data_IF_333743108084
#
_entry.id   IF_333743108084
#
_cell.length_a   1.000
_cell.length_b   1.000
_cell.length_c   1.000
_cell.angle_alpha   90.00
_cell.angle_beta   90.00
_cell.angle_gamma   90.00
#
_symmetry.space_group_name_H-M   'P 1'
#
loop_
_entity.id
_entity.type
_entity.pdbx_description
1 polymer ?
#
# COMPACT_ATOMS: atom_id res chain seq x y z
N UNK A 1 37.18 -15.09 -14.12
CA UNK A 1 36.17 -15.31 -13.98
C UNK A 1 35.16 -14.06 -13.78
N UNK A 2 33.81 -13.93 -15.09
CA UNK A 2 33.22 -12.67 -14.83
C UNK A 2 31.88 -13.86 -14.12
N UNK A 3 31.79 -13.34 -12.79
CA UNK A 3 30.22 -13.64 -12.45
C UNK A 3 28.87 -13.37 -12.94
N UNK A 4 28.74 -14.65 -13.87
CA UNK A 4 27.04 -13.98 -14.17
C UNK A 4 26.12 -13.23 -13.00
N UNK A 5 25.55 -12.06 -14.03
CA UNK A 5 24.97 -11.65 -12.94
C UNK A 5 23.68 -12.22 -12.29
N UNK A 6 23.79 -11.92 -11.74
CA UNK A 6 22.58 -12.97 -10.33
C UNK A 6 21.48 -12.33 -10.95
N UNK A 7 21.06 -10.64 -11.32
CA UNK A 7 19.85 -10.60 -12.13
C UNK A 7 19.05 -11.23 -13.47
N UNK A 8 19.61 -12.07 -13.97
CA UNK A 8 19.97 -13.35 -15.00
C UNK A 8 18.81 -14.43 -14.63
N UNK A 9 18.63 -14.32 -13.24
CA UNK A 9 17.34 -15.60 -12.93
C UNK A 9 16.55 -15.02 -12.02
N UNK A 10 16.28 -13.50 -12.10
CA UNK A 10 14.94 -13.38 -11.46
C UNK A 10 14.64 -12.53 -12.48
N UNK A 11 13.48 -12.85 -13.23
CA UNK A 11 12.44 -12.69 -13.78
C UNK A 11 11.05 -12.16 -12.63
N UNK A 12 11.56 -11.36 -12.46
CA UNK A 12 10.34 -10.62 -11.11
C UNK A 12 8.94 -10.54 -11.71
N UNK A 13 8.16 -11.68 -12.11
CA UNK A 13 6.90 -11.52 -12.45
C UNK A 13 5.95 -11.41 -11.41
N UNK A 14 5.44 -10.10 -11.10
CA UNK A 14 4.79 -10.30 -9.65
C UNK A 14 3.48 -10.54 -10.17
N UNK A 15 3.34 -11.63 -9.58
CA UNK A 15 2.18 -12.50 -9.14
C UNK A 15 1.39 -12.46 -8.82
N UNK A 16 0.26 -11.43 -9.65
CA UNK A 16 -1.41 -10.82 -9.42
C UNK A 16 -2.28 -12.00 -9.55
N UNK A 17 -2.09 -12.70 -8.30
CA UNK A 17 -3.44 -14.01 -8.90
C UNK A 17 -4.18 -13.43 -7.85
N UNK A 18 -3.60 -12.77 -6.41
CA UNK A 18 -4.16 -12.89 -5.31
C UNK A 18 -4.15 -11.46 -5.17
N UNK A 19 -5.58 -10.85 -4.38
CA UNK A 19 -5.50 -8.91 -4.70
C UNK A 19 -6.17 -9.10 -2.92
N UNK A 20 -5.72 -8.28 -2.27
CA UNK A 20 -6.26 -8.02 -0.94
C UNK A 20 -6.65 -6.60 -0.73
N UNK A 21 -8.20 -6.25 -0.62
CA UNK A 21 -8.55 -5.29 -0.68
C UNK A 21 -9.03 -5.52 0.88
N UNK A 22 -8.45 -4.41 1.64
CA UNK A 22 -9.49 -4.06 3.06
C UNK A 22 -10.26 -2.76 2.94
N UNK A 23 -11.19 -2.99 3.47
CA UNK A 23 -12.72 -2.09 3.16
C UNK A 23 -13.00 -1.80 4.73
N UNK A 24 -13.97 -0.77 5.49
CA UNK A 24 -14.48 0.04 6.33
C UNK A 24 -15.30 0.55 5.91
N UNK A 25 -16.10 -0.10 4.68
CA UNK A 25 -17.54 0.60 3.85
C UNK A 25 -17.56 2.49 3.40
N UNK A 26 -16.26 2.85 4.18
CA UNK A 26 -16.16 4.42 3.56
C UNK A 26 -16.16 4.61 2.01
N UNK A 27 -16.63 5.79 1.78
CA UNK A 27 -16.26 6.10 0.26
C UNK A 27 -14.33 5.96 -0.14
N UNK A 28 -13.71 6.02 0.33
CA UNK A 28 -12.24 6.25 -0.19
C UNK A 28 -11.97 3.85 -0.24
N UNK A 29 -12.69 3.84 0.74
CA UNK A 29 -12.45 1.94 0.31
C UNK A 29 -13.34 1.60 -0.86
N UNK A 30 -14.57 2.05 -0.73
CA UNK A 30 -15.31 1.56 -2.39
C UNK A 30 -14.65 2.29 -3.47
N UNK A 31 -13.72 3.34 -3.13
CA UNK A 31 -13.12 3.86 -5.12
C UNK A 31 -11.63 3.01 -4.74
N UNK A 32 -11.12 2.25 -3.50
CA UNK A 32 -9.99 1.15 -3.70
C UNK A 32 -11.31 -0.16 -4.52
N UNK A 33 -11.74 -0.31 -4.10
CA UNK A 33 -12.44 -1.63 -4.91
C UNK A 33 -12.71 -1.86 -6.49
N UNK A 34 -12.95 -0.05 -6.83
CA UNK A 34 -13.34 -0.25 -8.06
C UNK A 34 -11.90 -0.09 -9.18
N UNK A 35 -11.04 0.37 -8.66
CA UNK A 35 -9.21 0.09 -8.75
C UNK A 35 -9.04 -1.37 -8.87
N UNK A 36 -9.69 -1.70 -7.98
CA UNK A 36 -8.78 -3.74 -7.88
C UNK A 36 -9.97 -4.34 -8.46
N UNK A 37 -10.84 -3.88 -8.94
CA UNK A 37 -11.50 -4.98 -9.85
C UNK A 37 -11.27 -5.01 -11.38
N UNK A 38 -11.10 -2.96 -11.71
CA UNK A 38 -9.98 -3.05 -13.01
C UNK A 38 -9.14 -3.81 -13.45
N UNK A 39 -7.96 -4.06 -12.15
CA UNK A 39 -6.93 -4.45 -11.59
C UNK A 39 -7.16 -6.16 -12.20
N UNK A 40 -8.05 -6.61 -11.21
CA UNK A 40 -8.15 -8.14 -11.24
C UNK A 40 -8.88 -8.58 -12.25
N UNK A 41 -9.45 -8.17 -13.48
CA UNK A 41 -9.98 -8.21 -14.50
C UNK A 41 -9.21 -8.67 -15.54
N UNK A 42 -8.04 -7.28 -15.93
CA UNK A 42 -7.20 -7.46 -16.44
C UNK A 42 -5.92 -8.81 -15.99
N UNK A 43 -5.65 -9.12 -14.90
CA UNK A 43 -5.09 -10.27 -14.46
C UNK A 43 -5.65 -11.23 -14.29
N UNK A 44 -6.99 -11.53 -14.31
CA UNK A 44 -7.96 -12.84 -13.70
C UNK A 44 -7.78 -13.51 -12.47
N UNK A 45 -7.24 -12.04 -11.63
CA UNK A 45 -7.20 -12.34 -10.26
C UNK A 45 -8.19 -12.34 -9.05
N UNK A 46 -8.23 -13.42 -8.29
CA UNK A 46 -9.08 -13.63 -6.97
C UNK A 46 -8.87 -12.71 -6.17
N UNK A 47 -10.17 -11.53 -5.77
CA UNK A 47 -9.67 -11.47 -4.68
C UNK A 47 -9.97 -11.57 -3.60
N UNK A 48 -9.72 -11.00 -2.29
CA UNK A 48 -10.49 -11.19 -1.16
C UNK A 48 -10.04 -9.83 -0.58
N UNK A 49 -11.78 -9.58 -0.24
CA UNK A 49 -12.20 -8.45 0.76
C UNK A 49 -11.77 -8.72 2.31
N UNK A 50 -11.13 -7.65 2.98
CA UNK A 50 -10.76 -8.19 4.07
C UNK A 50 -11.67 -6.78 5.25
N UNK A 51 -12.84 -6.89 6.16
CA UNK A 51 -12.89 -6.10 7.17
C UNK A 51 -12.34 -6.42 8.65
N UNK A 52 -11.56 -5.61 9.29
CA UNK A 52 -11.60 -6.37 10.68
C UNK A 52 -12.24 -5.16 11.38
N UNK A 53 -12.19 -5.73 12.83
CA UNK A 53 -13.18 -4.96 13.99
C UNK A 53 -12.31 -5.30 14.81
N UNK A 54 -11.92 -3.67 15.22
CA UNK A 54 -11.28 -3.48 16.29
C UNK A 54 -12.30 -3.22 17.49
N UNK A 55 -11.49 -5.01 18.46
CA UNK A 55 -12.24 -4.81 20.49
C UNK A 55 -11.90 -3.21 20.48
N UNK A 56 -13.00 -2.54 20.60
CA UNK A 56 -13.06 -1.35 21.83
C UNK A 56 -12.80 -1.90 22.97
N UNK A 57 -13.41 -3.76 23.19
CA UNK A 57 -13.36 -3.68 24.81
C UNK A 57 -11.67 -4.67 24.82
N UNK A 58 -10.83 -4.30 24.21
CA UNK A 58 -9.10 -4.65 24.13
C UNK A 58 -8.69 -4.03 25.73
N UNK A 59 -9.31 -2.43 25.86
CA UNK A 59 -9.06 -2.12 27.14
C UNK A 59 -9.43 -2.08 28.24
N UNK A 60 -11.05 -3.21 27.93
CA UNK A 60 -11.71 -3.53 29.03
C UNK A 60 -11.05 -5.27 29.16
N UNK A 61 -11.14 -5.88 28.18
CA UNK A 61 -10.11 -7.44 28.22
C UNK A 61 -8.82 -7.15 28.80
N UNK A 62 -8.40 -6.17 28.61
CA UNK A 62 -6.83 -5.73 29.27
C UNK A 62 -7.22 -5.71 31.01
N UNK A 63 -8.23 -5.07 31.09
CA UNK A 63 -8.43 -4.44 32.56
C UNK A 63 -9.32 -5.74 33.60
N UNK A 64 -10.01 -6.54 32.57
CA UNK A 64 -10.80 -7.79 33.40
C UNK A 64 -10.30 -9.33 32.83
N UNK A 65 -8.98 -9.28 32.07
CA UNK A 65 -8.64 -10.46 31.42
C UNK A 65 -8.32 -11.61 32.65
N UNK A 66 -7.88 -10.88 33.91
CA UNK A 66 -7.87 -11.93 35.09
C UNK A 66 -9.38 -13.17 35.30
N UNK A 67 -10.37 -11.99 34.43
CA UNK A 67 -11.56 -13.28 34.88
C UNK A 67 -11.48 -14.18 34.06
N UNK A 68 -11.09 -14.31 32.89
CA UNK A 68 -11.74 -14.75 31.58
C UNK A 68 -10.22 -15.93 31.52
N UNK A 69 -8.81 -15.67 32.40
CA UNK A 69 -7.85 -16.60 32.01
C UNK A 69 -7.24 -16.96 33.40
N UNK A 70 -7.91 -17.07 34.19
CA UNK A 70 -8.12 -18.06 35.33
C UNK A 70 -6.77 -17.38 36.57
N UNK A 71 -6.29 -16.02 36.14
CA UNK A 71 -5.20 -15.85 37.07
C UNK A 71 -3.93 -16.19 36.75
N UNK A 72 -3.73 -15.92 35.28
CA UNK A 72 -1.80 -16.21 34.89
C UNK A 72 -1.57 -14.61 35.26
N UNK A 73 -0.59 -14.73 35.99
CA UNK A 73 0.49 -13.16 36.18
C UNK A 73 0.91 -12.52 35.36
N UNK A 74 0.36 -10.77 34.90
CA UNK A 74 0.81 -10.18 33.90
C UNK A 74 2.70 -9.71 34.17
N UNK A 75 3.42 -10.08 33.19
CA UNK A 75 4.85 -9.64 34.06
C UNK A 75 4.75 -8.41 33.58
N UNK A 76 3.88 -7.34 33.36
CA UNK A 76 4.00 -5.88 33.18
C UNK A 76 3.25 -5.25 34.28
N UNK A 77 2.71 -6.03 35.52
CA UNK A 77 2.33 -5.14 36.92
C UNK A 77 1.79 -4.08 36.77
N UNK A 78 0.66 -3.72 36.16
CA UNK A 78 -0.31 -2.93 35.90
C UNK A 78 -0.89 -2.19 36.57
N UNK A 79 -0.55 -1.47 37.62
CA UNK A 79 -1.34 -0.28 38.19
C UNK A 79 -3.38 -0.36 38.21
N UNK A 80 -3.21 -0.58 37.14
CA UNK A 80 -5.06 -0.59 36.82
C UNK A 80 -5.79 -2.07 36.80
N UNK A 81 -5.48 -2.73 37.45
CA UNK A 81 -6.55 -3.76 37.66
C UNK A 81 -7.90 -3.88 39.00
N UNK A 82 -8.59 -3.35 38.43
CA UNK A 82 -10.02 -3.33 39.08
C UNK A 82 -10.12 -5.17 39.65
N UNK A 83 -10.20 -4.74 40.91
CA UNK A 83 -10.29 -6.10 41.84
C UNK A 83 -12.01 -6.72 41.70
N UNK A 84 -12.77 -6.03 41.36
CA UNK A 84 -13.68 -6.21 41.33
C UNK A 84 -14.95 -6.45 39.60
N UNK A 85 -15.22 -7.03 39.39
CA UNK A 85 -15.83 -7.74 37.87
C UNK A 85 -16.95 -6.68 37.18
N UNK A 86 -16.06 -5.97 36.12
CA UNK A 86 -17.08 -4.76 35.44
C UNK A 86 -18.66 -5.19 36.00
N UNK A 87 -19.47 -4.38 36.29
CA UNK A 87 -21.18 -4.23 36.58
C UNK A 87 -21.66 -5.24 35.11
N UNK A 88 -22.84 -5.95 35.40
CA UNK A 88 -23.51 -6.15 34.55
C UNK A 88 -23.94 -5.74 33.53
N UNK A 89 -24.60 -4.49 34.07
CA UNK A 89 -25.07 -3.43 32.85
C UNK A 89 -24.10 -2.95 31.76
N UNK A 90 -22.42 -2.55 32.26
CA UNK A 90 -21.94 -2.40 31.43
C UNK A 90 -21.70 -3.76 30.31
N UNK A 91 -21.11 -4.61 30.87
CA UNK A 91 -20.81 -5.96 29.91
C UNK A 91 -21.98 -6.49 28.92
N UNK A 92 -23.43 -6.06 29.43
CA UNK A 92 -24.81 -5.68 28.70
C UNK A 92 -24.65 -4.49 27.55
N UNK A 93 -24.12 -3.43 27.49
CA UNK A 93 -23.35 -2.48 26.93
C UNK A 93 -22.43 -2.79 25.80
N UNK A 94 -21.56 -3.14 26.29
CA UNK A 94 -20.70 -3.97 25.26
C UNK A 94 -20.48 -4.91 24.69
N UNK A 95 -21.42 -5.91 24.84
CA UNK A 95 -21.95 -7.08 24.14
C UNK A 95 -22.99 -6.54 23.03
N UNK A 96 -23.48 -5.35 23.60
CA UNK A 96 -24.61 -4.73 22.15
C UNK A 96 -24.00 -4.14 21.30
N UNK A 97 -22.53 -3.24 21.54
CA UNK A 97 -21.32 -2.54 20.24
C UNK A 97 -21.18 -3.62 19.99
N UNK A 98 -20.92 -5.01 20.44
CA UNK A 98 -19.82 -5.60 20.11
C UNK A 98 -20.91 -6.50 18.58
N UNK A 99 -21.93 -6.59 19.28
CA UNK A 99 -22.55 -7.63 18.03
C UNK A 99 -23.01 -6.57 16.74
N UNK A 100 -23.27 -5.17 17.47
CA UNK A 100 -23.54 -4.03 16.53
C UNK A 100 -22.54 -4.16 15.65
N UNK A 101 -21.35 -3.38 15.89
CA UNK A 101 -19.99 -4.01 15.08
C UNK A 101 -19.68 -4.76 14.34
N UNK A 102 -20.24 -6.18 14.58
CA UNK A 102 -19.76 -7.43 13.49
C UNK A 102 -21.07 -7.38 12.98
N UNK A 103 -22.59 -6.90 13.13
CA UNK A 103 -23.42 -6.87 12.31
C UNK A 103 -23.14 -5.80 10.78
N UNK A 104 -22.40 -4.90 10.98
CA UNK A 104 -21.99 -4.00 10.67
C UNK A 104 -21.03 -4.41 9.34
N UNK A 105 -19.93 -5.01 10.22
CA UNK A 105 -18.63 -5.90 9.54
C UNK A 105 -19.19 -6.50 8.27
N UNK A 106 -20.24 -7.33 8.66
CA UNK A 106 -20.54 -8.81 7.90
C UNK A 106 -21.33 -7.87 6.64
N UNK A 107 -21.98 -6.74 7.72
CA UNK A 107 -22.98 -6.00 5.80
C UNK A 107 -21.96 -5.25 4.80
N UNK A 108 -21.06 -4.98 5.45
CA UNK A 108 -19.86 -4.02 4.92
C UNK A 108 -19.18 -5.18 3.54
N UNK A 109 -18.86 -6.14 4.17
CA UNK A 109 -18.12 -7.60 3.74
C UNK A 109 -19.25 -7.79 2.67
N UNK A 110 -20.47 -8.33 2.72
CA UNK A 110 -21.96 -8.37 1.85
C UNK A 110 -21.57 -7.63 0.38
N UNK A 111 -22.01 -6.72 0.84
CA UNK A 111 -21.61 -5.79 -0.33
C UNK A 111 -20.95 -4.98 -1.16
N UNK A 112 -19.35 -5.55 -0.48
CA UNK A 112 -17.99 -5.56 -1.23
C UNK A 112 -18.43 -6.66 -2.00
N UNK A 113 -18.30 -7.71 -1.56
CA UNK A 113 -18.76 -8.99 -2.38
C UNK A 113 -19.55 -9.40 -3.57
N UNK A 114 -20.60 -8.67 -3.25
CA UNK A 114 -21.61 -8.07 -4.69
C UNK A 114 -21.34 -6.99 -5.33
N UNK A 115 -20.45 -6.25 -5.17
CA UNK A 115 -19.66 -5.52 -6.01
C UNK A 115 -18.73 -6.33 -7.06
N UNK A 116 -17.78 -7.02 -6.31
CA UNK A 116 -16.91 -7.54 -7.40
C UNK A 116 -17.66 -8.65 -8.01
N UNK A 117 -18.37 -8.98 -7.63
CA UNK A 117 -19.72 -10.07 -8.53
C UNK A 117 -20.11 -9.63 -9.35
N UNK A 118 -21.16 -8.28 -9.40
CA UNK A 118 -21.34 -7.68 -10.60
C UNK A 118 -20.75 -7.05 -11.52
N UNK A 119 -19.22 -6.76 -10.84
CA UNK A 119 -17.73 -6.40 -12.01
C UNK A 119 -17.33 -7.75 -12.65
N UNK A 120 -17.92 -8.70 -12.60
CA UNK A 120 -17.61 -10.06 -13.37
C UNK A 120 -15.88 -10.63 -12.42
N UNK A 121 -15.59 -10.09 -11.47
CA UNK A 121 -14.38 -10.32 -10.51
C UNK A 121 -14.85 -11.72 -9.34
N UNK A 122 -14.29 -12.61 -9.35
CA UNK A 122 -14.03 -13.80 -8.30
C UNK A 122 -13.35 -13.26 -6.71
N UNK A 123 -14.45 -13.15 -6.11
CA UNK A 123 -14.40 -12.44 -4.90
C UNK A 123 -14.20 -13.05 -3.39
N UNK A 124 -13.73 -13.11 -2.09
CA UNK A 124 -14.01 -13.81 -1.29
C UNK A 124 -14.13 -12.77 -0.09
N UNK A 125 -14.52 -13.12 1.08
CA UNK A 125 -14.97 -12.23 2.46
C UNK A 125 -14.10 -12.89 3.30
N UNK A 126 -13.37 -11.89 4.49
CA UNK A 126 -12.83 -12.34 5.15
C UNK A 126 -12.86 -11.45 5.93
N UNK A 127 -14.26 -11.26 7.88
CA UNK A 127 -14.11 -11.05 8.51
C UNK A 127 -12.81 -11.10 9.51
N UNK A 128 -12.12 -10.61 10.46
CA UNK A 128 -11.26 -10.63 11.55
C UNK A 128 -11.60 -9.81 12.80
N UNK A 129 -11.72 -10.46 13.71
CA UNK A 129 -12.74 -9.79 15.32
C UNK A 129 -11.06 -9.52 16.00
N UNK A 130 -11.69 -8.83 17.40
CA UNK A 130 -10.27 -8.17 18.45
C UNK A 130 -8.98 -8.17 17.58
N UNK A 131 -8.92 -7.71 16.28
CA UNK A 131 -7.65 -6.93 15.88
C UNK A 131 -7.62 -5.86 15.37
N UNK A 132 -6.35 -5.46 15.15
CA UNK A 132 -5.48 -3.90 15.38
C UNK A 132 -6.01 -4.27 13.72
N UNK A 133 -6.28 -3.22 12.75
CA UNK A 133 -6.90 -3.20 11.35
C UNK A 133 -5.71 -3.55 10.35
N UNK A 134 -4.72 -2.62 10.72
CA UNK A 134 -3.20 -2.47 10.03
C UNK A 134 -2.31 -3.88 10.41
N UNK A 135 -2.56 -4.47 11.45
CA UNK A 135 -2.05 -5.91 12.03
C UNK A 135 -2.51 -7.36 10.79
N UNK A 136 -4.08 -6.83 11.11
CA UNK A 136 -5.12 -8.01 10.35
C UNK A 136 -4.70 -8.37 9.14
N UNK A 137 -4.66 -6.44 8.31
CA UNK A 137 -4.45 -6.79 6.60
C UNK A 137 -2.86 -7.37 6.55
N UNK A 138 -1.64 -6.80 7.27
CA UNK A 138 -0.52 -7.23 7.00
C UNK A 138 -0.73 -9.09 7.24
N UNK A 139 -0.77 -8.98 8.21
CA UNK A 139 -1.07 -10.57 8.68
C UNK A 139 -1.48 -11.22 7.28
N UNK A 140 -2.73 -11.10 6.90
CA UNK A 140 -3.38 -11.90 6.18
C UNK A 140 -2.77 -11.84 4.57
N UNK A 141 -2.09 -10.57 4.42
CA UNK A 141 -1.34 -10.30 3.17
C UNK A 141 -0.33 -11.60 2.94
N UNK A 142 0.52 -11.50 4.23
CA UNK A 142 1.74 -12.58 4.04
C UNK A 142 1.49 -13.78 4.39
N UNK A 143 0.49 -14.68 4.87
CA UNK A 143 0.26 -16.11 5.13
C UNK A 143 -0.76 -16.39 3.85
N UNK A 144 -1.53 -15.51 3.19
CA UNK A 144 -2.40 -15.59 1.86
C UNK A 144 -1.04 -15.65 0.75
N UNK A 145 -0.25 -15.25 0.40
CA UNK A 145 1.02 -15.31 -0.55
C UNK A 145 -0.14 -13.87 -1.34
N UNK A 146 -0.54 -12.81 -1.05
CA UNK A 146 -1.09 -11.85 -1.71
C UNK A 146 -0.19 -10.91 -2.57
N UNK A 147 -0.27 -10.88 -4.11
CA UNK A 147 0.61 -9.93 -4.64
C UNK A 147 0.32 -8.65 -4.53
N UNK A 148 -0.96 -7.93 -4.19
CA UNK A 148 -1.26 -6.62 -3.88
C UNK A 148 -2.04 -6.71 -2.40
N UNK A 149 -1.93 -5.33 -2.34
CA UNK A 149 -3.53 -4.61 -1.38
C UNK A 149 -3.44 -3.52 -1.55
N UNK A 150 -4.82 -3.40 -2.14
CA UNK A 150 -5.35 -1.66 -2.54
C UNK A 150 -6.18 -1.23 -1.65
N UNK A 151 -5.58 -0.05 -1.33
CA UNK A 151 -6.82 0.89 -0.42
C UNK A 151 -6.53 1.64 -0.53
N UNK A 152 -7.89 2.75 -0.21
CA UNK A 152 -8.33 3.91 -0.31
C UNK A 152 -7.77 4.74 0.70
N UNK A 153 -7.54 5.72 -0.36
CA UNK A 153 -6.97 6.84 0.19
C UNK A 153 -8.44 7.79 1.28
N UNK A 154 -8.17 8.42 2.17
CA UNK A 154 -8.98 9.18 3.03
C UNK A 154 -9.78 10.76 2.68
N UNK A 155 -10.51 11.05 2.41
CA UNK A 155 -11.02 12.12 1.59
C UNK A 155 -12.30 12.53 2.26
N UNK A 156 -11.66 13.13 3.52
CA UNK A 156 -13.17 13.97 4.27
C UNK A 156 -13.36 14.97 3.73
N UNK A 157 -15.08 15.66 3.88
CA UNK A 157 -15.84 16.55 2.93
C UNK A 157 -14.88 17.97 3.26
N UNK A 158 -14.29 18.74 2.57
CA UNK A 158 -13.83 19.93 3.01
C UNK A 158 -12.12 19.76 3.84
N UNK A 159 -11.98 18.41 3.32
CA UNK A 159 -10.08 18.51 3.98
C UNK A 159 -9.39 18.10 2.74
N UNK A 160 -7.87 18.49 2.86
CA UNK A 160 -6.69 18.38 1.69
C UNK A 160 -6.88 16.39 2.15
N UNK A 161 -6.74 15.37 0.79
CA UNK A 161 -6.55 14.17 0.73
C UNK A 161 -5.42 13.75 2.20
N UNK A 162 -5.65 12.74 2.88
CA UNK A 162 -4.55 12.52 3.58
C UNK A 162 -4.90 10.76 3.93
N UNK A 163 -3.58 10.42 4.23
CA UNK A 163 -3.33 8.65 4.16
C UNK A 163 -3.66 8.83 5.82
N UNK A 164 -5.08 7.84 5.54
CA UNK A 164 -5.63 6.96 7.10
C UNK A 164 -4.24 6.51 7.82
N UNK A 165 -4.68 6.34 9.26
CA UNK A 165 -3.63 5.80 9.88
C UNK A 165 -3.33 4.40 9.68
N UNK A 166 -4.22 3.50 9.35
CA UNK A 166 -4.47 1.96 8.99
C UNK A 166 -3.78 2.52 7.81
N UNK A 167 -3.68 2.83 6.64
CA UNK A 167 -3.07 2.92 5.58
C UNK A 167 -1.87 2.93 5.51
N UNK A 168 -1.61 4.12 6.33
CA UNK A 168 0.06 4.59 6.60
C UNK A 168 0.74 3.57 7.11
N UNK A 169 -0.14 2.52 8.68
CA UNK A 169 0.55 1.21 9.13
C UNK A 169 0.62 0.70 8.08
N UNK A 170 -0.06 -0.36 7.05
CA UNK A 170 0.21 -1.13 5.83
C UNK A 170 0.87 -0.62 5.52
N UNK A 171 1.41 0.74 4.75
CA UNK A 171 2.35 1.02 3.90
C UNK A 171 3.46 0.70 4.31
N UNK A 172 4.00 0.76 5.66
CA UNK A 172 4.83 0.58 6.46
C UNK A 172 5.62 -0.38 7.02
N UNK A 173 4.60 -1.33 7.36
CA UNK A 173 4.96 -2.72 7.64
C UNK A 173 4.65 -3.94 6.79
N UNK A 174 3.59 -3.68 5.30
CA UNK A 174 3.60 -4.54 4.79
C UNK A 174 5.04 -5.03 3.78
N UNK A 175 5.10 -6.30 3.71
CA UNK A 175 6.12 -6.76 2.53
C UNK A 175 5.55 -7.09 1.21
N UNK A 176 4.29 -7.24 0.99
CA UNK A 176 3.59 -6.92 -0.11
C UNK A 176 3.17 -5.30 -0.88
N UNK A 177 3.46 -5.36 -1.91
CA UNK A 177 3.14 -4.17 -2.44
C UNK A 177 1.85 -3.45 -2.50
N UNK A 178 1.34 -2.17 -1.37
CA UNK A 178 0.69 -1.47 -1.59
C UNK A 178 0.04 -0.40 -2.43
N UNK A 179 -1.07 0.24 -2.87
CA UNK A 179 -1.27 0.48 -4.14
C UNK A 179 -2.05 1.49 -3.35
N UNK A 180 -2.04 2.38 -2.79
CA UNK A 180 -2.63 3.76 -2.55
C UNK A 180 -4.01 4.61 -3.34
N UNK A 181 -5.23 3.78 -3.73
CA UNK A 181 -6.16 4.75 -4.56
C UNK A 181 -6.85 5.86 -3.95
N UNK A 182 -6.41 7.22 -4.65
CA UNK A 182 -6.81 8.43 -4.54
C UNK A 182 -8.05 8.98 -5.14
N UNK A 183 -8.45 7.86 -6.42
CA UNK A 183 -9.81 8.34 -7.32
C UNK A 183 -9.79 6.65 -7.90
N UNK A 184 -11.38 6.76 -8.49
CA UNK A 184 -11.88 5.52 -9.32
C UNK A 184 -11.40 5.44 -10.70
N UNK A 185 -10.30 6.86 -11.51
CA UNK A 185 -9.86 6.76 -13.00
C UNK A 185 -9.43 5.56 -13.16
N UNK A 186 -9.40 5.22 -14.67
CA UNK A 186 -8.45 4.25 -15.29
C UNK A 186 -7.46 4.16 -15.34
N UNK A 187 -6.28 3.53 -15.45
CA UNK A 187 -4.39 4.01 -14.82
C UNK A 187 -4.10 3.74 -16.44
N UNK A 188 -4.09 5.08 -17.37
CA UNK A 188 -3.79 5.29 -18.30
C UNK A 188 -2.26 5.80 -18.44
N UNK A 189 -1.98 6.43 -17.61
CA UNK A 189 -0.59 7.15 -17.36
C UNK A 189 0.34 6.70 -16.07
N UNK A 190 1.28 6.49 -16.06
CA UNK A 190 1.93 6.21 -14.81
C UNK A 190 3.24 6.64 -14.66
N UNK A 191 3.49 7.32 -13.53
CA UNK A 191 5.47 7.75 -13.65
C UNK A 191 5.62 6.84 -12.70
N UNK A 192 7.00 6.49 -13.42
CA UNK A 192 7.96 5.89 -12.29
C UNK A 192 9.22 6.84 -12.23
N UNK A 193 9.32 7.12 -10.74
CA UNK A 193 10.52 7.84 -10.30
C UNK A 193 11.74 6.77 -9.96
N UNK A 194 12.83 6.74 -10.29
CA UNK A 194 13.78 5.97 -10.60
C UNK A 194 15.43 6.31 -10.09
N UNK A 195 15.72 6.21 -8.87
CA UNK A 195 17.15 6.68 -8.56
C UNK A 195 18.22 5.04 -8.58
N UNK A 196 18.00 4.14 -9.55
CA UNK A 196 18.65 3.32 -9.37
C UNK A 196 18.80 2.19 -8.63
N UNK A 197 17.89 2.62 -7.19
CA UNK A 197 18.11 1.56 -5.73
C UNK A 197 17.23 0.31 -6.52
N UNK A 198 17.70 -0.70 -5.68
CA UNK A 198 16.55 -2.01 -5.72
C UNK A 198 15.57 -1.82 -5.68
N UNK A 199 14.83 -1.59 -4.93
CA UNK A 199 13.52 -0.90 -4.85
C UNK A 199 12.70 -0.75 -6.28
N UNK A 200 13.49 0.98 -6.18
CA UNK A 200 12.98 1.57 -7.85
C UNK A 200 13.13 0.34 -8.99
N UNK A 201 14.37 -0.20 -9.18
CA UNK A 201 14.28 -1.46 -10.10
C UNK A 201 13.01 -2.44 -10.32
N UNK A 202 12.49 -2.68 -9.15
CA UNK A 202 11.49 -3.49 -8.72
C UNK A 202 10.58 -3.18 -9.12
N UNK A 203 10.04 -1.89 -9.03
CA UNK A 203 9.31 -0.86 -9.16
C UNK A 203 8.40 -0.70 -10.49
N UNK A 204 9.96 -0.31 -11.28
CA UNK A 204 10.14 -0.16 -12.44
C UNK A 204 9.53 -1.68 -12.87
N UNK A 205 10.06 -2.89 -13.19
CA UNK A 205 9.26 -3.85 -13.12
C UNK A 205 7.54 -4.27 -13.01
N UNK A 206 7.40 -4.02 -12.21
CA UNK A 206 6.30 -3.95 -11.58
C UNK A 206 5.41 -3.18 -12.63
N UNK A 207 5.56 -1.83 -12.46
CA UNK A 207 5.07 -1.00 -13.60
C UNK A 207 5.10 -1.70 -15.09
N UNK A 208 6.23 -1.93 -15.58
CA UNK A 208 6.17 -2.70 -17.05
C UNK A 208 4.95 -3.94 -16.92
N UNK A 209 5.22 -4.87 -15.48
CA UNK A 209 3.71 -5.63 -15.79
C UNK A 209 2.81 -5.33 -16.04
N UNK A 210 2.55 -4.43 -15.00
CA UNK A 210 1.02 -3.74 -14.93
C UNK A 210 0.80 -2.76 -16.57
N UNK A 211 1.55 -1.93 -16.53
CA UNK A 211 1.48 -1.55 -18.08
C UNK A 211 1.15 -2.16 -19.21
N UNK A 212 1.56 -3.52 -19.57
CA UNK A 212 1.69 -4.22 -20.26
C UNK A 212 0.00 -4.75 -20.12
N UNK A 213 -0.94 -4.59 -19.05
CA UNK A 213 -1.62 -5.78 -19.09
C UNK A 213 -2.79 -5.03 -19.45
N UNK A 214 -2.86 -3.78 -18.82
CA UNK A 214 -3.61 -2.44 -19.01
C UNK A 214 -3.93 -1.66 -19.60
N UNK A 215 -2.41 -1.57 -20.75
CA UNK A 215 -2.51 -0.90 -22.06
C UNK A 215 -2.00 0.14 -21.40
N UNK A 216 -1.25 0.79 -20.19
CA UNK A 216 -1.05 1.97 -19.92
C UNK A 216 0.02 2.66 -20.26
N UNK A 217 0.28 4.07 -20.49
CA UNK A 217 1.61 4.61 -20.82
C UNK A 217 2.72 4.15 -19.64
N UNK A 218 4.07 4.31 -19.79
CA UNK A 218 5.04 4.45 -18.82
C UNK A 218 5.81 5.81 -19.20
N UNK A 219 6.44 6.42 -17.99
CA UNK A 219 6.98 7.93 -17.97
C UNK A 219 8.06 7.52 -16.52
N UNK A 220 9.61 6.99 -17.36
CA UNK A 220 10.49 7.15 -16.16
C UNK A 220 10.74 8.60 -16.07
N UNK A 221 11.10 9.10 -14.54
CA UNK A 221 11.23 10.10 -13.87
C UNK A 221 12.76 9.84 -13.24
N UNK A 222 13.77 10.55 -13.64
CA UNK A 222 15.15 10.93 -12.91
C UNK A 222 15.16 12.19 -12.12
N UNK A 223 15.27 13.12 -11.32
CA UNK A 223 15.75 13.14 -10.67
C UNK A 223 17.30 13.87 -10.29
N UNK A 224 18.13 14.90 -10.54
CA UNK A 224 19.04 15.14 -10.04
C UNK A 224 18.83 16.22 -9.08
N UNK A 225 19.63 15.80 -7.97
CA UNK A 225 20.03 16.85 -7.07
C UNK A 225 20.56 18.10 -7.34
N UNK A 226 20.15 18.77 -7.21
CA UNK A 226 20.64 20.17 -7.48
C UNK A 226 22.53 20.65 -6.86
N UNK A 227 22.89 20.31 -6.00
CA UNK A 227 23.49 20.80 -5.46
C UNK A 227 25.41 19.81 -6.54
N UNK A 228 24.28 18.11 -6.74
CA UNK A 228 25.66 17.51 -7.78
C UNK A 228 26.06 18.47 -9.17
N UNK A 229 24.92 18.84 -9.83
CA UNK A 229 24.95 19.57 -10.54
C UNK A 229 25.63 20.89 -10.95
N UNK A 230 25.59 21.40 -9.79
CA UNK A 230 26.24 22.78 -9.53
C UNK A 230 27.76 22.57 -9.14
N UNK A 231 28.22 21.25 -8.75
CA UNK A 231 29.72 21.24 -8.06
C UNK A 231 30.12 20.39 -8.94
N UNK A 232 29.50 19.27 -9.99
CA UNK A 232 30.15 18.39 -10.51
C UNK A 232 29.05 18.07 -11.80
N UNK A 233 29.08 18.53 -12.58
CA UNK A 233 28.02 18.63 -13.86
C UNK A 233 28.57 17.56 -14.71
N UNK A 234 29.82 17.08 -14.76
CA UNK A 234 30.10 15.79 -15.36
C UNK A 234 29.61 14.64 -15.09
N UNK A 235 29.70 14.34 -13.66
CA UNK A 235 29.73 13.60 -12.63
C UNK A 235 28.55 13.30 -12.81
N UNK A 236 27.66 14.32 -12.74
CA UNK A 236 25.70 14.60 -12.94
C UNK A 236 25.27 13.93 -14.02
N UNK A 237 25.93 14.23 -15.25
CA UNK A 237 25.52 13.52 -16.41
C UNK A 237 25.89 11.48 -16.64
N UNK A 238 27.39 11.29 -16.25
CA UNK A 238 27.20 10.07 -15.81
C UNK A 238 26.89 9.67 -15.44
N UNK A 239 26.56 9.72 -13.77
CA UNK A 239 25.10 9.28 -13.21
C UNK A 239 23.86 8.95 -14.23
N UNK A 240 23.53 10.19 -14.49
CA UNK A 240 22.52 10.13 -15.23
C UNK A 240 22.68 9.16 -16.18
N UNK A 241 23.45 8.64 -17.35
CA UNK A 241 23.60 8.17 -18.21
C UNK A 241 23.55 6.57 -17.66
N UNK A 242 23.93 6.39 -16.55
CA UNK A 242 24.18 5.12 -15.55
C UNK A 242 22.53 5.06 -15.63
N UNK A 243 22.12 5.70 -14.90
CA UNK A 243 20.78 5.27 -14.37
C UNK A 243 19.47 5.16 -15.02
N UNK A 244 19.94 5.88 -16.16
CA UNK A 244 18.94 5.58 -17.56
C UNK A 244 18.95 4.42 -18.43
N UNK A 245 20.56 4.16 -18.37
CA UNK A 245 20.86 2.70 -19.03
C UNK A 245 20.24 1.73 -18.30
N UNK A 246 20.43 1.86 -17.44
CA UNK A 246 20.21 0.76 -16.27
C UNK A 246 18.54 0.00 -16.34
N UNK A 247 17.55 1.35 -16.57
CA UNK A 247 16.55 1.18 -16.73
C UNK A 247 16.18 0.34 -17.61
N UNK A 248 16.55 1.06 -18.76
CA UNK A 248 16.39 0.64 -20.42
C UNK A 248 16.92 -1.03 -20.01
N UNK A 249 17.92 -1.15 -19.97
CA UNK A 249 18.15 -3.14 -19.53
C UNK A 249 17.48 -3.77 -18.51
N UNK A 250 16.88 -3.05 -17.76
CA UNK A 250 15.96 -3.80 -17.19
C UNK A 250 14.40 -4.28 -17.80
N UNK A 251 14.03 -2.99 -18.63
CA UNK A 251 12.88 -3.14 -19.96
C UNK A 251 12.65 -3.79 -20.78
N UNK A 252 14.33 -4.10 -21.51
CA UNK A 252 14.59 -4.55 -22.49
C UNK A 252 13.79 -3.82 -23.95
N UNK A 253 12.91 -3.91 -24.33
CA UNK A 253 12.11 -3.57 -25.55
C UNK A 253 11.22 -2.81 -25.57
N UNK A 254 10.59 -2.39 -23.60
CA UNK A 254 9.57 -1.86 -23.34
C UNK A 254 9.84 -0.44 -23.65
N UNK A 255 8.39 -0.13 -24.63
CA UNK A 255 8.63 1.89 -25.11
C UNK A 255 8.36 2.20 -23.53
N UNK A 256 9.47 3.14 -23.27
CA UNK A 256 9.32 4.27 -22.35
C UNK A 256 9.61 5.60 -22.87
N UNK A 257 8.77 6.72 -21.99
CA UNK A 257 9.00 7.74 -21.62
C UNK A 257 10.39 8.11 -20.95
N UNK A 258 11.03 9.10 -20.90
CA UNK A 258 12.59 9.50 -19.87
C UNK A 258 12.02 11.05 -19.94
N UNK A 259 12.24 10.94 -18.81
CA UNK A 259 11.94 13.02 -17.87
C UNK A 259 13.47 12.69 -17.00
N UNK A 260 14.36 13.94 -17.15
CA UNK A 260 15.10 14.56 -16.16
C UNK A 260 14.57 15.58 -15.77
N UNK A 261 14.91 15.72 -15.04
CA UNK A 261 13.99 17.21 -13.96
C UNK A 261 15.51 17.41 -12.88
N UNK A 262 15.34 18.26 -12.38
CA UNK A 262 16.33 18.69 -11.25
C UNK A 262 15.80 19.51 -9.87
N UNK A 263 15.90 19.45 -8.60
CA UNK A 263 15.58 19.81 -7.77
C UNK A 263 14.88 18.57 -6.69
N UNK A 264 14.41 19.13 -5.41
CA UNK A 264 13.86 18.20 -4.46
C UNK A 264 13.00 16.69 -5.31
N UNK A 265 13.14 16.02 -4.92
CA UNK A 265 13.03 14.36 -5.39
C UNK A 265 11.47 13.98 -5.11
N UNK A 266 10.99 14.50 -4.07
CA UNK A 266 9.83 14.49 -3.64
C UNK A 266 8.74 15.24 -4.36
N UNK A 267 8.91 16.81 -3.94
CA UNK A 267 8.59 17.73 -4.55
C UNK A 267 8.14 17.65 -6.00
N UNK A 268 9.57 17.65 -7.00
CA UNK A 268 9.64 17.31 -8.24
C UNK A 268 8.93 16.20 -8.69
N UNK A 269 8.58 15.06 -8.36
CA UNK A 269 7.80 13.70 -8.45
C UNK A 269 5.95 14.34 -8.29
N UNK A 270 5.83 15.12 -7.43
CA UNK A 270 4.24 15.71 -7.54
C UNK A 270 4.01 16.72 -8.40
N UNK A 271 4.96 17.17 -8.14
CA UNK A 271 4.88 18.38 -9.63
C UNK A 271 4.57 18.14 -10.92
N UNK A 272 5.75 16.97 -10.91
CA UNK A 272 5.34 16.13 -12.55
C UNK A 272 4.04 15.16 -12.87
N UNK A 273 4.13 14.50 -11.54
CA UNK A 273 2.66 14.03 -11.52
C UNK A 273 1.13 14.84 -11.91
N UNK A 274 1.20 15.71 -11.35
CA UNK A 274 0.33 16.83 -11.15
C UNK A 274 0.17 17.20 -12.73
N UNK A 275 1.26 17.71 -13.40
CA UNK A 275 1.25 18.72 -14.81
C UNK A 275 0.50 17.56 -16.06
N UNK A 276 1.62 16.56 -15.46
CA UNK A 276 1.09 15.54 -16.41
C UNK A 276 0.13 14.77 -16.51
N UNK A 277 -1.06 15.06 -15.29
CA UNK A 277 -2.11 14.34 -15.16
C UNK A 277 -1.76 12.98 -15.03
N UNK A 278 -0.41 12.40 -14.06
CA UNK A 278 -0.44 11.15 -14.09
C UNK A 278 -1.54 10.39 -12.99
N UNK A 279 -1.80 9.08 -13.61
CA UNK A 279 -3.33 8.41 -12.80
C UNK A 279 -2.39 7.77 -11.41
N UNK A 280 -1.46 7.16 -11.87
CA UNK A 280 -0.38 6.38 -10.78
C UNK A 280 0.95 6.52 -10.97
N UNK A 281 1.93 7.00 -9.32
CA UNK A 281 2.59 6.74 -9.04
C UNK A 281 3.34 5.55 -8.92
N UNK A 282 4.09 5.21 -9.09
CA UNK A 282 4.63 3.65 -9.54
C UNK A 282 6.21 3.85 -8.28
N UNK A 283 6.39 3.67 -7.41
CA UNK A 283 7.45 4.03 -7.05
C UNK A 283 8.09 3.16 -5.62
N UNK A 284 9.76 2.72 -5.55
CA UNK A 284 10.53 1.98 -4.57
C UNK A 284 10.09 2.52 -2.83
N UNK A 285 9.65 1.84 -2.42
CA UNK A 285 9.25 2.09 -0.77
C UNK A 285 10.32 2.76 -0.17
N UNK A 286 11.66 2.43 -1.06
CA UNK A 286 12.90 2.98 0.13
C UNK A 286 14.22 3.27 -1.11
N UNK A 287 15.09 4.38 -1.22
CA UNK A 287 15.49 4.36 -1.77
C UNK A 287 17.08 4.02 -1.50
N UNK A 288 18.41 4.05 -1.44
CA UNK A 288 19.45 4.18 -1.42
C UNK A 288 19.95 4.18 -0.13
N UNK A 289 19.50 5.00 1.08
CA UNK A 289 19.65 5.50 2.13
C UNK A 289 19.20 4.09 3.19
N UNK A 290 18.28 3.89 3.11
CA UNK A 290 17.13 3.78 4.32
C UNK A 290 17.82 1.94 4.77
N UNK A 291 18.28 1.82 5.94
CA UNK A 291 18.48 0.44 6.43
C UNK A 291 17.49 -0.22 7.43
N UNK A 292 16.77 0.26 7.72
CA UNK A 292 16.02 -0.55 8.60
C UNK A 292 14.63 -0.93 8.15
N UNK A 293 14.00 -2.02 8.08
CA UNK A 293 13.38 -3.25 7.35
C UNK A 293 11.61 -2.19 7.73
N UNK A 294 11.34 -1.79 8.32
CA UNK A 294 10.22 -1.10 8.31
C UNK A 294 10.13 0.19 8.23
N UNK A 295 10.90 1.09 7.68
CA UNK A 295 10.94 2.31 7.69
C UNK A 295 10.44 3.04 6.04
N UNK A 296 9.55 3.66 5.66
CA UNK A 296 9.16 4.05 4.42
C UNK A 296 10.60 5.38 4.14
N UNK A 297 11.09 5.37 2.99
CA UNK A 297 11.64 6.39 2.47
C UNK A 297 11.43 7.63 2.34
N UNK A 298 11.79 8.86 3.30
CA UNK A 298 11.49 10.20 3.51
C UNK A 298 10.51 10.85 1.47
N UNK A 299 11.15 10.41 0.61
CA UNK A 299 10.58 11.18 -0.49
C UNK A 299 9.17 9.83 -0.98
N UNK A 300 8.72 8.69 -0.41
CA UNK A 300 8.43 7.86 -0.69
C UNK A 300 6.67 8.29 0.25
N UNK A 301 7.23 8.13 1.53
CA UNK A 301 6.80 9.55 2.68
C UNK A 301 5.78 10.78 2.11
N UNK A 302 6.33 11.28 2.03
CA UNK A 302 6.33 12.97 1.50
C UNK A 302 5.42 12.46 0.05
N UNK A 303 5.55 11.87 -0.84
CA UNK A 303 4.94 11.66 -1.86
C UNK A 303 3.43 11.21 -2.05
N UNK A 304 3.31 10.15 -1.26
CA UNK A 304 2.09 9.17 -0.90
C UNK A 304 0.97 10.38 0.41
N UNK A 305 1.38 11.00 0.92
CA UNK A 305 0.99 12.30 1.91
C UNK A 305 0.37 13.19 0.75
N UNK A 306 1.05 13.77 -0.21
CA UNK A 306 0.72 15.22 -0.67
C UNK A 306 0.78 15.20 -2.61
N UNK A 307 0.02 14.01 -2.74
CA UNK A 307 0.29 13.62 -4.02
C UNK A 307 -1.02 13.49 -4.67
N UNK A 308 -2.04 13.84 -5.35
CA UNK A 308 -3.69 13.35 -5.60
C UNK A 308 -3.83 12.66 -6.67
N UNK A 309 -2.18 11.87 -7.38
CA UNK A 309 -2.67 11.18 -7.99
C UNK A 309 -2.83 9.61 -7.13
N UNK A 310 -2.95 8.16 -7.37
CA UNK A 310 -3.03 7.22 -6.57
C UNK A 310 -1.39 6.81 -6.57
N UNK A 311 -0.93 5.89 -5.59
CA UNK A 311 0.80 5.56 -5.30
C UNK A 311 0.27 4.08 -5.19
N UNK A 312 1.37 3.40 -5.57
CA UNK A 312 2.05 2.33 -5.40
C UNK A 312 3.12 2.02 -4.93
N UNK A 313 3.69 1.52 -3.95
CA UNK A 313 4.69 1.50 -2.98
C UNK A 313 5.13 -0.09 -3.69
N UNK A 314 6.40 -0.34 -3.73
CA UNK A 314 7.08 -1.99 -4.37
C UNK A 314 8.23 -1.90 -3.17
N UNK A 315 8.23 -3.08 -3.05
CA UNK A 315 9.36 -3.32 -1.80
C UNK A 315 10.41 -4.88 -2.38
#
# INVERSE_FOLDING_TARGET
>A
MCEDPWWQFVRFEPVLKRILVPTDGSTGSQVAQQVAALIAKAFKSKVTVIHAISSELGSLDYQYSWLTTGGVEDPLGSAYRSSEPPPAELIKVYRKIEDSSYRKGEQILVEAVAFFKQEGVIADEKLVEHAEPAEAITKQAHEGSYGLIVMGQRKDVGEEPHLGSTAERVTRHSDTPVLIVSSAREIQRMLIPFDGSRNAEKALQYAAYLAKNIGAKMTLLYVHHPELIALRPEKAKQVENRILSRASDILEKTELDKRVESGDPAKIIIQTAKAGNYDLIVMGSKGHSAVERYFLGSVSEHVIHYTDSSVLLVR
#
